data_IF_950937701391
#
_entry.id   IF_950937701391
#
_cell.length_a   1.000
_cell.length_b   1.000
_cell.length_c   1.000
_cell.angle_alpha   90.00
_cell.angle_beta   90.00
_cell.angle_gamma   90.00
#
_symmetry.space_group_name_H-M   'P 1'
#
loop_
_entity.id
_entity.type
_entity.pdbx_description
1 polymer ?
#
# COMPACT_ATOMS: atom_id res chain seq x y z
N UNK A 1 -23.17 -26.66 12.84
CA UNK A 1 -22.13 -26.66 11.35
C UNK A 1 -20.58 -26.96 12.60
N UNK A 2 -19.24 -27.66 12.08
CA UNK A 2 -18.50 -27.37 12.27
C UNK A 2 -17.65 -25.87 12.21
N UNK A 3 -17.41 -25.14 13.18
CA UNK A 3 -16.35 -23.81 12.38
C UNK A 3 -15.10 -23.90 12.96
N UNK A 4 -14.40 -23.40 11.66
CA UNK A 4 -12.57 -23.65 12.06
C UNK A 4 -12.19 -22.90 12.99
N UNK A 5 -11.33 -23.27 13.93
CA UNK A 5 -10.97 -23.15 15.64
C UNK A 5 -9.29 -22.88 14.45
N UNK A 6 -8.97 -21.09 14.73
CA UNK A 6 -7.85 -20.70 14.82
C UNK A 6 -7.05 -20.96 16.31
N UNK A 7 -5.64 -21.27 15.68
CA UNK A 7 -5.12 -21.22 17.77
C UNK A 7 -4.59 -20.06 17.92
N UNK A 8 -4.99 -19.98 18.57
CA UNK A 8 -4.62 -18.29 19.46
C UNK A 8 -3.20 -17.71 19.52
N UNK A 9 -2.44 -18.35 19.97
CA UNK A 9 -0.98 -18.43 19.97
C UNK A 9 -0.14 -18.22 19.04
N UNK A 10 -0.84 -18.33 17.58
CA UNK A 10 -0.86 -18.01 15.98
C UNK A 10 0.28 -16.29 16.12
N UNK A 11 1.50 -16.22 15.44
CA UNK A 11 1.95 -15.03 15.13
C UNK A 11 1.34 -13.99 14.26
N UNK A 12 0.17 -14.70 13.49
CA UNK A 12 -0.46 -13.58 12.59
C UNK A 12 -1.98 -13.91 12.82
N UNK A 13 -2.38 -12.97 12.71
CA UNK A 13 -4.01 -13.49 12.36
C UNK A 13 -4.14 -13.27 10.64
N UNK A 14 -3.36 -12.69 9.90
CA UNK A 14 -3.43 -12.69 8.42
C UNK A 14 -2.28 -12.57 8.00
N UNK A 15 -1.80 -13.32 6.79
CA UNK A 15 -1.03 -12.34 5.77
C UNK A 15 -1.54 -12.58 4.44
N UNK A 16 -0.93 -11.14 4.20
CA UNK A 16 -1.47 -11.09 3.22
C UNK A 16 -0.20 -10.77 1.70
N UNK A 17 -0.35 -11.46 0.89
CA UNK A 17 0.37 -11.34 -0.38
C UNK A 17 -0.08 -10.44 -1.78
N UNK A 18 1.15 -9.54 -2.43
CA UNK A 18 0.75 -8.89 -3.23
C UNK A 18 1.64 -7.58 -3.41
N UNK A 19 1.28 -7.10 -4.70
CA UNK A 19 1.55 -5.60 -5.03
C UNK A 19 1.13 -4.67 -4.35
N UNK A 20 2.42 -3.49 -3.76
CA UNK A 20 2.00 -2.73 -3.47
C UNK A 20 2.57 -1.46 -4.65
N UNK A 21 1.71 -0.46 -4.31
CA UNK A 21 2.06 0.95 -5.39
C UNK A 21 2.13 1.89 -4.41
N UNK A 22 2.24 3.12 -5.14
CA UNK A 22 2.29 4.14 -4.64
C UNK A 22 1.42 5.17 -5.65
N UNK A 23 0.58 5.85 -4.64
CA UNK A 23 -0.53 6.39 -5.36
C UNK A 23 -0.19 7.99 -5.07
N UNK A 24 -0.05 8.67 -6.35
CA UNK A 24 0.24 10.05 -6.38
C UNK A 24 -1.32 10.61 -6.99
N UNK A 25 -1.61 11.30 -5.68
CA UNK A 25 -2.84 12.21 -6.15
C UNK A 25 -2.69 13.53 -5.87
N UNK A 26 -3.61 14.58 -7.13
CA UNK A 26 -3.51 15.38 -7.03
C UNK A 26 -3.83 16.53 -5.73
N UNK A 27 -3.17 17.61 -5.32
CA UNK A 27 -3.52 18.65 -4.53
C UNK A 27 -4.39 19.74 -5.25
N UNK A 28 -3.78 20.07 -6.05
CA UNK A 28 -4.35 21.25 -7.33
C UNK A 28 -5.80 20.07 -7.95
N UNK A 29 -6.78 20.23 -7.71
CA UNK A 29 -7.95 19.34 -7.97
C UNK A 29 -8.31 20.66 -9.61
N UNK A 30 -9.36 19.28 -10.04
CA UNK A 30 -10.13 20.48 -11.70
C UNK A 30 -9.03 20.33 -12.61
N UNK A 31 -7.73 19.98 -12.54
CA UNK A 31 -6.88 19.96 -13.48
C UNK A 31 -6.78 18.75 -14.22
N UNK A 32 -6.08 18.37 -15.73
CA UNK A 32 -5.47 17.59 -16.22
C UNK A 32 -4.05 17.12 -15.43
N UNK A 33 -3.68 16.11 -15.69
CA UNK A 33 -2.22 15.33 -15.83
C UNK A 33 -1.27 16.12 -16.43
N UNK A 34 -1.27 17.08 -17.60
CA UNK A 34 -0.58 18.17 -18.15
C UNK A 34 -0.40 18.87 -17.20
N UNK A 35 -1.51 19.83 -16.92
CA UNK A 35 -1.94 21.20 -15.71
C UNK A 35 -0.88 20.96 -14.40
N UNK A 36 -1.66 19.50 -14.25
CA UNK A 36 -1.22 19.89 -12.45
C UNK A 36 0.25 19.23 -11.75
N UNK A 37 0.59 20.21 -10.65
CA UNK A 37 1.92 20.28 -10.48
C UNK A 37 2.15 19.90 -9.04
N UNK A 38 0.93 19.59 -8.22
CA UNK A 38 1.43 19.11 -6.94
C UNK A 38 0.67 17.99 -6.88
N UNK A 39 1.56 16.96 -5.89
CA UNK A 39 0.88 15.29 -5.84
C UNK A 39 0.89 15.20 -4.24
N UNK A 40 -0.24 14.56 -3.56
CA UNK A 40 0.80 14.00 -2.42
C UNK A 40 0.32 12.28 -2.90
N UNK A 41 1.71 11.56 -2.23
CA UNK A 41 1.75 10.36 -2.25
C UNK A 41 0.90 9.58 -1.03
N UNK A 42 0.58 8.63 -1.54
CA UNK A 42 0.06 7.26 -0.41
C UNK A 42 0.56 6.37 -1.11
N UNK A 43 0.33 5.51 -0.14
CA UNK A 43 0.38 3.95 -0.33
C UNK A 43 -1.19 3.34 -1.08
N UNK A 44 -0.98 2.31 -2.31
CA UNK A 44 -1.32 1.84 -2.56
C UNK A 44 -1.84 0.40 -3.16
N UNK A 45 -2.36 -0.29 -3.67
CA UNK A 45 -2.94 -1.52 -3.72
C UNK A 45 -3.49 -2.07 -2.99
N UNK A 46 -4.57 -3.22 -3.84
CA UNK A 46 -5.52 -3.60 -2.84
C UNK A 46 -5.16 -4.64 -1.90
N UNK A 47 -4.19 -5.39 -1.69
CA UNK A 47 -3.17 -5.82 -0.46
C UNK A 47 -2.96 -5.08 0.58
N UNK A 48 -2.49 -4.16 0.30
CA UNK A 48 -1.58 -3.24 0.90
C UNK A 48 -2.63 -2.42 1.67
N UNK A 49 -3.71 -2.02 1.65
CA UNK A 49 -4.96 -1.07 2.00
C UNK A 49 -5.16 -2.33 2.97
N UNK A 50 -5.87 -3.51 2.04
CA UNK A 50 -6.20 -4.28 3.04
C UNK A 50 -5.36 -5.06 4.35
N UNK A 51 -4.33 -4.42 4.42
CA UNK A 51 -3.01 -4.87 5.23
C UNK A 51 -3.36 -3.56 6.08
N UNK A 52 -3.09 -2.71 5.97
CA UNK A 52 -3.25 -1.42 6.73
C UNK A 52 -4.47 -0.96 7.16
N UNK A 53 -5.92 -1.76 6.62
CA UNK A 53 -6.84 -2.14 7.19
C UNK A 53 -7.28 -2.61 8.74
N UNK A 54 -6.34 -4.05 8.03
CA UNK A 54 -6.90 -4.74 9.45
C UNK A 54 -5.87 -4.56 10.67
N UNK A 55 -4.71 -4.09 10.27
CA UNK A 55 -3.62 -3.56 11.50
C UNK A 55 -4.14 -2.18 12.36
N UNK A 56 -4.77 -1.74 11.58
CA UNK A 56 -5.74 -0.37 12.06
C UNK A 56 -6.74 -0.86 13.34
N UNK A 57 -7.45 -2.33 12.88
CA UNK A 57 -8.54 -3.04 13.94
C UNK A 57 -7.91 -3.67 14.93
N UNK A 58 -6.82 -3.25 14.86
CA UNK A 58 -5.95 -4.36 15.69
C UNK A 58 -5.71 -5.88 15.35
N UNK A 59 -5.65 -6.36 14.67
CA UNK A 59 -5.65 -7.74 14.12
C UNK A 59 -3.85 -7.48 13.88
N UNK A 60 -2.90 -8.87 13.90
CA UNK A 60 -1.71 -8.95 13.83
C UNK A 60 -1.57 -9.53 12.20
N UNK A 61 -0.69 -8.56 11.69
CA UNK A 61 -1.15 -8.46 10.14
C UNK A 61 0.44 -8.62 9.33
N UNK A 62 0.70 -9.76 8.94
CA UNK A 62 1.93 -9.81 8.32
C UNK A 62 1.68 -9.55 6.24
N UNK A 63 3.29 -9.02 5.76
CA UNK A 63 2.88 -8.66 4.39
C UNK A 63 4.35 -9.22 3.30
N UNK A 64 3.61 -10.09 2.56
CA UNK A 64 4.63 -10.78 1.76
C UNK A 64 4.84 -10.01 0.06
N UNK A 65 5.62 -9.21 -0.26
CA UNK A 65 6.12 -8.32 -1.28
C UNK A 65 7.17 -8.28 -1.60
N UNK A 66 7.44 -7.45 -2.53
CA UNK A 66 9.00 -6.94 -2.78
C UNK A 66 8.16 -5.71 -3.25
N UNK A 67 9.42 -4.37 -2.98
CA UNK A 67 9.52 -3.03 -3.52
C UNK A 67 10.99 -3.02 -3.51
N UNK A 68 10.96 -2.13 -4.50
CA UNK A 68 12.14 -1.31 -4.96
C UNK A 68 13.23 -1.01 -4.28
N UNK A 69 14.25 -1.12 -4.33
CA UNK A 69 15.41 -0.60 -3.49
C UNK A 69 16.20 0.78 -4.01
N UNK A 70 15.25 1.86 -2.88
CA UNK A 70 15.19 3.23 -3.40
C UNK A 70 14.09 4.08 -2.46
N UNK A 71 14.32 5.25 -2.20
CA UNK A 71 13.37 5.91 -1.51
C UNK A 71 11.98 6.07 -1.82
N UNK A 72 11.67 5.51 -2.75
CA UNK A 72 9.97 4.84 -2.76
C UNK A 72 9.15 3.58 -1.71
N UNK A 73 10.73 2.63 -2.00
CA UNK A 73 10.82 1.35 -1.50
C UNK A 73 10.66 1.78 0.45
N UNK A 74 11.41 2.40 0.70
CA UNK A 74 11.61 2.68 1.57
C UNK A 74 10.29 3.85 2.69
N UNK A 75 9.87 4.82 1.72
CA UNK A 75 8.19 5.11 1.86
C UNK A 75 7.28 3.73 2.55
N UNK A 76 7.18 3.06 1.60
CA UNK A 76 6.55 1.83 1.59
C UNK A 76 6.95 1.06 2.93
N UNK A 77 7.71 0.62 2.99
CA UNK A 77 8.51 -0.01 4.30
C UNK A 77 7.82 0.91 5.49
N UNK A 78 8.76 2.14 5.62
CA UNK A 78 8.14 3.02 6.82
C UNK A 78 6.37 2.91 6.88
N UNK A 79 5.70 3.47 6.03
CA UNK A 79 4.30 2.83 5.89
C UNK A 79 3.81 2.15 6.81
N UNK A 80 4.13 1.01 6.04
CA UNK A 80 3.55 -0.09 6.83
C UNK A 80 4.11 -0.55 8.75
N UNK A 81 5.31 -0.24 8.78
CA UNK A 81 5.84 -0.35 10.32
C UNK A 81 4.63 0.90 11.00
N UNK A 82 4.37 1.83 10.46
CA UNK A 82 3.91 3.08 11.03
C UNK A 82 2.46 2.90 11.93
N UNK A 83 1.89 1.99 10.39
CA UNK A 83 0.37 1.48 10.24
C UNK A 83 0.48 -0.04 11.26
N UNK A 84 1.68 -0.72 11.64
CA UNK A 84 1.46 -1.88 12.44
C UNK A 84 1.51 -3.18 11.86
N UNK A 85 1.39 -2.89 10.43
CA UNK A 85 2.10 -4.58 9.73
C UNK A 85 3.61 -4.70 9.96
N UNK A 86 3.75 -5.86 10.00
CA UNK A 86 4.95 -6.71 10.09
C UNK A 86 5.53 -6.38 8.42
N UNK A 87 6.86 -6.47 8.76
CA UNK A 87 7.42 -5.63 7.19
C UNK A 87 8.45 -6.85 7.23
N UNK A 88 8.87 -7.94 7.79
CA UNK A 88 9.81 -8.90 7.82
C UNK A 88 9.89 -9.51 6.62
N UNK A 89 8.48 -9.68 5.96
CA UNK A 89 8.68 -10.72 4.63
C UNK A 89 8.82 -9.49 3.39
N UNK A 90 9.15 -8.04 3.38
CA UNK A 90 9.09 -7.15 2.46
C UNK A 90 10.58 -7.50 1.94
N UNK A 91 10.98 -7.62 0.76
CA UNK A 91 11.96 -8.09 0.05
C UNK A 91 12.62 -6.78 -0.98
N UNK A 92 13.45 -6.90 -0.79
CA UNK A 92 14.08 -5.39 -2.18
C UNK A 92 14.24 -5.86 -3.07
N UNK A 93 14.08 -5.52 -4.22
CA UNK A 93 14.41 -5.54 -5.48
C UNK A 93 15.70 -5.70 -5.91
N UNK A 94 16.39 -6.59 -6.72
CA UNK A 94 17.86 -7.06 -6.42
C UNK A 94 18.34 -6.54 -8.28
N UNK A 95 17.37 -5.99 -9.07
CA UNK A 95 18.01 -6.29 -10.52
C UNK A 95 17.34 -4.60 -10.77
N UNK A 96 17.29 -3.85 -9.51
CA UNK A 96 16.45 -2.48 -10.50
C UNK A 96 14.93 -2.33 -10.94
N UNK A 97 14.81 -3.52 -10.44
CA UNK A 97 12.83 -2.92 -10.54
C UNK A 97 12.36 -2.20 -9.75
N UNK A 98 11.42 -1.43 -10.21
CA UNK A 98 10.97 -0.11 -10.03
C UNK A 98 9.36 -0.67 -9.12
N UNK A 99 8.94 0.45 -8.09
CA UNK A 99 7.65 0.09 -7.46
C UNK A 99 6.36 1.03 -9.12
N UNK A 100 5.39 0.11 -8.88
CA UNK A 100 4.65 0.97 -9.58
C UNK A 100 4.19 2.30 -9.20
N UNK A 101 3.92 3.21 -10.16
CA UNK A 101 3.45 4.25 -9.77
C UNK A 101 2.04 5.18 -10.55
N UNK A 102 0.89 5.59 -9.49
CA UNK A 102 -0.22 5.36 -10.68
C UNK A 102 -0.94 6.96 -9.74
N UNK A 103 -0.87 7.35 -10.75
CA UNK A 103 -1.12 9.48 -11.03
C UNK A 103 -2.64 9.36 -11.11
N UNK A 104 -3.39 10.22 -10.36
CA UNK A 104 -4.58 10.28 -10.30
C UNK A 104 -5.52 11.53 -10.88
N UNK A 105 -5.93 11.70 -11.78
CA UNK A 105 -6.84 12.79 -12.42
C UNK A 105 -7.87 12.60 -11.98
N UNK A 106 -8.04 14.16 -11.44
CA UNK A 106 -9.57 14.26 -10.34
C UNK A 106 -9.94 15.90 -11.58
N UNK A 107 -10.93 15.70 -12.59
CA UNK A 107 -11.29 16.75 -13.25
C UNK A 107 -12.51 17.78 -12.76
N UNK A 108 -13.47 16.61 -12.45
CA UNK A 108 -15.00 17.60 -11.54
C UNK A 108 -15.26 16.33 -9.84
N UNK A 109 -16.15 16.92 -9.63
CA UNK A 109 -16.25 15.78 -8.74
C UNK A 109 -17.25 14.75 -9.17
N UNK A 110 -17.57 14.57 -10.25
CA UNK A 110 -18.37 13.69 -11.15
C UNK A 110 -17.05 12.42 -11.80
N UNK A 111 -16.02 13.55 -12.10
CA UNK A 111 -15.20 12.62 -13.18
C UNK A 111 -13.64 12.38 -12.89
N UNK A 112 -13.51 11.30 -12.59
CA UNK A 112 -11.70 11.56 -12.15
C UNK A 112 -11.39 9.99 -12.59
N UNK A 113 -10.05 10.08 -12.93
CA UNK A 113 -9.44 8.46 -13.55
C UNK A 113 -8.37 8.70 -12.84
N UNK A 114 -7.59 7.67 -13.40
CA UNK A 114 -6.24 7.04 -12.95
C UNK A 114 -5.04 6.58 -13.99
#
# INVERSE_FOLDING_TARGET
MKYIEFDKEREFDLILMGRVTIDLNPIDYYKTLAESETYKKYLGGSPANIAVGLARLGKKVGFISRVSDDRFGDFVVDYFKKEGVDTEYISRAKNGEKLGLTFTEILSKEESSI
#
